data_IF_554719647817
#
_entry.id   IF_554719647817
#
_cell.length_a   1.000
_cell.length_b   1.000
_cell.length_c   1.000
_cell.angle_alpha   90.00
_cell.angle_beta   90.00
_cell.angle_gamma   90.00
#
_symmetry.space_group_name_H-M   'P 1'
#
loop_
_entity.id
_entity.type
_entity.pdbx_description
1 polymer ?
#
# COMPACT_ATOMS: atom_id res chain seq x y z
N UNK A 1 3.42 -32.99 -8.79
CA UNK A 1 2.08 -32.71 -10.08
C UNK A 1 0.34 -32.64 -9.80
N UNK A 2 0.10 -33.53 -9.08
CA UNK A 2 -1.40 -33.69 -8.74
C UNK A 2 -1.35 -32.69 -7.68
N UNK A 3 -0.36 -32.14 -6.51
CA UNK A 3 -0.40 -30.97 -5.68
C UNK A 3 -0.74 -29.82 -6.26
N UNK A 4 0.60 -29.37 -6.97
CA UNK A 4 0.32 -28.09 -7.97
C UNK A 4 -0.78 -27.83 -8.68
N UNK A 5 -1.80 -28.22 -9.50
CA UNK A 5 -2.66 -28.95 -10.05
C UNK A 5 -3.76 -28.21 -8.78
N UNK A 6 -3.78 -29.05 -7.80
CA UNK A 6 -4.77 -28.69 -6.69
C UNK A 6 -4.75 -26.95 -5.41
N UNK A 7 -3.21 -26.68 -5.55
CA UNK A 7 -2.93 -25.40 -5.50
C UNK A 7 -3.38 -24.39 -6.45
N UNK A 8 -3.50 -24.84 -7.36
CA UNK A 8 -3.59 -23.87 -8.98
C UNK A 8 -4.98 -23.27 -8.81
N UNK A 9 -5.81 -24.58 -9.07
CA UNK A 9 -7.20 -24.74 -8.40
C UNK A 9 -7.95 -23.54 -7.43
N UNK A 10 -7.10 -22.95 -6.50
CA UNK A 10 -7.76 -22.30 -5.50
C UNK A 10 -7.77 -20.69 -6.07
N UNK A 11 -6.88 -20.54 -7.48
CA UNK A 11 -6.92 -19.39 -7.72
C UNK A 11 -8.11 -18.96 -9.05
N UNK A 12 -8.55 -17.82 -8.59
CA UNK A 12 -9.95 -17.50 -9.96
C UNK A 12 -9.65 -16.35 -10.72
N UNK A 13 -9.80 -16.14 -11.78
CA UNK A 13 -10.06 -14.91 -12.66
C UNK A 13 -10.14 -13.89 -11.73
N UNK A 14 -9.17 -12.89 -11.91
CA UNK A 14 -9.50 -11.26 -11.17
C UNK A 14 -10.37 -10.12 -12.10
N UNK A 15 -11.11 -9.38 -11.55
CA UNK A 15 -11.45 -8.23 -12.08
C UNK A 15 -10.52 -7.00 -12.93
N UNK A 16 -9.28 -7.42 -12.69
CA UNK A 16 -8.28 -6.78 -13.70
C UNK A 16 -8.19 -7.40 -15.00
N UNK A 17 -8.91 -9.10 -15.16
CA UNK A 17 -8.89 -9.37 -16.21
C UNK A 17 -7.41 -10.21 -16.88
N UNK A 18 -7.15 -10.21 -18.18
CA UNK A 18 -5.96 -11.29 -18.23
C UNK A 18 -5.03 -11.13 -17.37
N UNK A 19 -4.36 -12.70 -16.95
CA UNK A 19 -3.36 -12.45 -16.70
C UNK A 19 -2.80 -12.05 -14.79
N UNK A 20 -4.26 -11.97 -14.57
CA UNK A 20 -4.54 -11.62 -13.17
C UNK A 20 -5.56 -12.80 -12.58
N UNK A 21 -4.90 -13.04 -11.53
CA UNK A 21 -5.60 -14.24 -10.49
C UNK A 21 -5.96 -14.06 -8.94
N UNK A 22 -6.90 -14.20 -8.17
CA UNK A 22 -7.21 -14.10 -6.86
C UNK A 22 -7.56 -15.60 -6.89
N UNK A 23 -7.23 -15.24 -4.98
CA UNK A 23 -7.10 -16.06 -4.01
C UNK A 23 -7.93 -15.48 -2.60
N UNK A 24 -8.88 -15.76 -2.20
CA UNK A 24 -9.69 -15.40 -0.57
C UNK A 24 -8.61 -15.97 0.12
N UNK A 25 -8.32 -15.31 1.12
CA UNK A 25 -7.28 -15.95 2.40
C UNK A 25 -8.23 -15.69 3.77
N UNK A 26 -8.85 -17.12 4.31
CA UNK A 26 -9.70 -17.01 5.69
C UNK A 26 -8.48 -16.33 6.44
N UNK A 27 -9.37 -15.78 7.22
CA UNK A 27 -8.46 -14.98 8.87
C UNK A 27 -9.39 -15.12 9.86
N UNK A 28 -9.07 -15.18 11.21
CA UNK A 28 -9.54 -15.49 12.01
C UNK A 28 -10.45 -14.24 11.97
N UNK A 29 -12.10 -14.14 12.77
CA UNK A 29 -12.83 -13.63 13.07
C UNK A 29 -12.65 -12.52 14.11
N UNK A 30 -13.27 -10.58 13.43
CA UNK A 30 -12.91 -9.96 14.68
C UNK A 30 -14.23 -9.55 14.91
N UNK A 31 -14.66 -8.85 15.91
CA UNK A 31 -15.37 -8.25 16.64
C UNK A 31 -16.67 -8.18 15.79
N UNK A 32 -16.62 -7.72 14.04
CA UNK A 32 -17.37 -7.14 13.04
C UNK A 32 -18.14 -8.90 12.62
N UNK A 33 -17.43 -9.85 12.86
CA UNK A 33 -17.51 -11.55 12.28
C UNK A 33 -16.34 -11.79 11.63
N UNK A 34 -16.96 -12.73 10.33
CA UNK A 34 -15.98 -13.31 9.14
C UNK A 34 -14.92 -12.39 8.86
N UNK A 35 -13.68 -11.97 8.83
CA UNK A 35 -12.97 -11.46 8.19
C UNK A 35 -12.26 -12.60 7.03
N UNK A 36 -11.59 -11.99 5.78
CA UNK A 36 -10.95 -12.26 5.12
C UNK A 36 -9.90 -10.93 4.40
N UNK A 37 -8.83 -11.66 3.67
CA UNK A 37 -8.80 -11.07 2.90
C UNK A 37 -8.02 -11.74 1.39
N UNK A 38 -7.57 -10.79 0.46
CA UNK A 38 -8.03 -11.09 -0.99
C UNK A 38 -6.03 -11.06 -1.48
N UNK A 39 -5.81 -12.05 -1.97
CA UNK A 39 -4.17 -12.28 -2.62
C UNK A 39 -4.55 -12.17 -4.19
N UNK A 40 -3.64 -11.06 -4.82
CA UNK A 40 -4.17 -10.89 -6.16
C UNK A 40 -2.59 -11.54 -6.57
N UNK A 41 -2.50 -12.21 -8.34
CA UNK A 41 -1.31 -12.22 -8.43
C UNK A 41 -1.49 -12.02 -9.80
N UNK A 42 0.13 -11.64 -9.99
CA UNK A 42 0.58 -11.69 -11.37
C UNK A 42 1.60 -12.74 -11.70
N UNK A 43 1.62 -13.60 -13.15
CA UNK A 43 2.57 -14.18 -12.99
C UNK A 43 3.79 -13.74 -14.27
N UNK A 44 5.36 -13.97 -14.29
CA UNK A 44 6.15 -13.70 -15.35
C UNK A 44 5.69 -14.56 -16.43
N UNK A 45 5.45 -13.99 -18.08
CA UNK A 45 5.47 -15.10 -18.71
C UNK A 45 6.62 -16.17 -18.81
N UNK A 46 6.23 -17.74 -18.90
CA UNK A 46 7.56 -18.33 -18.86
C UNK A 46 8.13 -18.30 -19.75
N UNK A 47 7.68 -18.01 -21.44
CA UNK A 47 8.91 -17.82 -22.25
C UNK A 47 9.77 -16.08 -21.96
N UNK A 48 9.56 -15.45 -22.02
CA UNK A 48 9.99 -13.99 -21.58
C UNK A 48 10.62 -14.17 -20.00
N UNK A 49 9.84 -13.98 -18.94
CA UNK A 49 10.07 -14.42 -17.67
C UNK A 49 10.92 -14.94 -16.92
N UNK A 50 11.01 -15.99 -17.26
CA UNK A 50 12.40 -16.78 -17.21
C UNK A 50 13.43 -17.02 -17.19
N UNK A 51 13.98 -15.53 -17.90
CA UNK A 51 15.21 -15.25 -17.91
C UNK A 51 15.65 -14.16 -17.62
N UNK A 52 14.42 -13.17 -16.52
CA UNK A 52 14.99 -12.08 -16.17
C UNK A 52 15.68 -11.44 -14.97
N UNK A 53 15.71 -10.29 -15.33
CA UNK A 53 16.64 -10.11 -13.64
C UNK A 53 16.36 -10.37 -12.18
N UNK A 54 14.53 -10.30 -12.19
CA UNK A 54 14.69 -10.36 -11.04
C UNK A 54 13.75 -12.25 -11.07
N UNK A 55 14.11 -12.73 -11.59
CA UNK A 55 14.25 -14.14 -11.49
C UNK A 55 13.96 -14.76 -10.31
N UNK A 56 13.52 -15.62 -9.58
CA UNK A 56 13.55 -15.84 -7.98
C UNK A 56 13.46 -14.60 -6.49
N UNK A 57 12.60 -13.35 -7.35
CA UNK A 57 12.08 -12.60 -6.17
C UNK A 57 10.55 -12.70 -6.64
N UNK A 58 9.88 -12.41 -5.38
CA UNK A 58 8.55 -12.31 -5.14
C UNK A 58 8.11 -10.52 -4.51
N UNK A 59 7.24 -10.24 -5.27
CA UNK A 59 6.88 -8.64 -5.10
C UNK A 59 5.57 -8.55 -4.00
N UNK A 60 5.44 -8.16 -2.73
CA UNK A 60 4.10 -8.02 -1.95
C UNK A 60 4.03 -6.98 -1.86
N UNK A 61 2.53 -6.11 -2.74
CA UNK A 61 2.15 -4.70 -2.73
C UNK A 61 1.04 -4.49 -1.95
N UNK A 62 1.05 -3.77 -1.18
CA UNK A 62 -0.12 -3.65 -0.04
C UNK A 62 -0.55 -1.99 -0.61
N UNK A 63 -2.13 -1.51 -0.71
CA UNK A 63 -2.77 -0.42 -0.95
C UNK A 63 -2.89 0.48 -0.20
N UNK A 64 -3.16 1.84 -0.05
CA UNK A 64 -3.78 2.78 0.92
C UNK A 64 -4.64 2.72 1.09
N UNK A 65 -4.72 3.61 2.32
CA UNK A 65 -6.69 3.85 2.89
C UNK A 65 -7.78 3.94 1.45
N UNK A 66 -9.11 3.59 1.41
CA UNK A 66 -9.90 3.78 1.12
C UNK A 66 -9.68 3.15 -0.75
N UNK A 67 -8.53 2.24 -0.49
CA UNK A 67 -8.30 1.72 -1.75
C UNK A 67 -8.03 0.12 -2.21
N UNK A 68 -7.77 -0.50 -3.30
CA UNK A 68 -7.51 -1.41 -3.22
C UNK A 68 -6.61 -1.90 -4.71
N UNK A 69 -6.06 -2.99 -4.82
CA UNK A 69 -4.96 -3.21 -5.85
C UNK A 69 -5.99 -2.98 -7.42
N UNK A 70 -5.03 -1.72 -8.25
CA UNK A 70 -5.68 -1.93 -9.40
C UNK A 70 -4.22 -1.73 -10.33
N UNK A 71 -3.07 -1.19 -9.69
CA UNK A 71 -2.18 -0.46 -10.48
C UNK A 71 -1.57 -2.11 -11.55
N UNK A 72 -2.44 -2.10 -12.31
CA UNK A 72 -1.32 -3.52 -13.58
C UNK A 72 -0.44 -2.91 -14.54
N UNK A 73 -0.26 -1.66 -14.68
CA UNK A 73 1.34 -1.27 -15.26
C UNK A 73 2.38 -1.60 -14.16
N UNK A 74 2.14 -1.17 -12.58
CA UNK A 74 2.99 -1.97 -11.46
C UNK A 74 3.27 -3.22 -11.86
N UNK A 75 2.27 -4.33 -11.84
CA UNK A 75 2.51 -5.20 -11.50
C UNK A 75 3.33 -5.86 -12.83
N UNK A 76 3.10 -4.89 -13.81
CA UNK A 76 3.62 -5.71 -15.33
C UNK A 76 5.28 -5.62 -15.49
N UNK A 77 5.48 -3.87 -14.65
CA UNK A 77 6.88 -3.57 -14.23
C UNK A 77 7.87 -5.03 -13.95
N UNK A 78 7.12 -5.19 -13.23
CA UNK A 78 8.05 -6.34 -11.98
C UNK A 78 7.89 -8.11 -13.02
N UNK A 79 6.82 -8.31 -13.61
CA UNK A 79 6.53 -9.66 -13.97
C UNK A 79 7.53 -9.58 -15.68
N UNK A 80 7.43 -8.52 -15.95
CA UNK A 80 8.34 -8.48 -17.64
C UNK A 80 9.86 -8.50 -16.92
N UNK A 81 10.36 -8.03 -15.80
CA UNK A 81 11.88 -8.67 -15.07
C UNK A 81 11.50 -10.16 -14.74
N UNK A 82 11.02 -10.70 -14.51
CA UNK A 82 10.87 -12.46 -14.12
C UNK A 82 10.24 -11.89 -12.77
N UNK A 83 10.51 -11.21 -11.74
CA UNK A 83 9.66 -11.40 -10.98
C UNK A 83 8.02 -11.93 -10.85
N UNK A 84 7.91 -12.69 -9.52
CA UNK A 84 6.58 -13.10 -9.32
C UNK A 84 5.67 -11.48 -8.32
N UNK A 85 4.63 -11.02 -8.85
CA UNK A 85 3.78 -9.99 -8.46
C UNK A 85 2.91 -10.74 -7.49
N UNK A 86 2.38 -10.06 -6.48
CA UNK A 86 1.32 -10.22 -6.02
C UNK A 86 1.15 -9.02 -5.04
N UNK A 87 -0.49 -9.06 -5.11
CA UNK A 87 -0.85 -7.50 -4.35
C UNK A 87 -2.07 -8.39 -2.68
N UNK A 88 -2.23 -7.30 -1.98
CA UNK A 88 -2.61 -7.68 -0.93
C UNK A 88 -3.93 -6.81 -0.57
N UNK A 89 -5.09 -7.01 -0.98
CA UNK A 89 -6.18 -6.45 -1.00
C UNK A 89 -6.70 -6.72 0.96
N UNK A 90 -6.20 -5.52 1.83
CA UNK A 90 -6.42 -5.62 3.10
C UNK A 90 -7.62 -6.59 3.53
N UNK A 91 -8.10 -6.36 4.82
CA UNK A 91 -9.16 -7.33 5.47
C UNK A 91 -10.36 -5.90 5.27
N UNK A 92 -11.35 -6.11 4.54
CA UNK A 92 -12.72 -4.79 5.07
C UNK A 92 -12.23 -3.92 3.71
N UNK A 93 -11.42 -4.30 2.94
CA UNK A 93 -10.93 -3.40 1.49
C UNK A 93 -11.59 -4.03 0.24
N UNK A 94 -11.49 -3.78 -0.73
CA UNK A 94 -11.52 -3.47 -1.95
C UNK A 94 -12.33 -5.52 -2.12
N UNK A 95 -11.15 -6.19 -2.74
CA UNK A 95 -12.03 -7.84 -2.73
C UNK A 95 -12.79 -8.42 -1.37
N UNK A 96 -11.30 -7.79 -0.34
CA UNK A 96 -11.97 -8.18 1.09
C UNK A 96 -13.29 -7.69 1.63
N UNK A 97 -13.82 -6.70 1.41
CA UNK A 97 -14.82 -6.31 1.67
C UNK A 97 -15.90 -7.01 1.95
N UNK A 98 -16.76 -7.38 2.91
CA UNK A 98 -18.17 -8.31 2.81
C UNK A 98 -19.55 -7.19 3.68
N UNK A 99 -20.34 -7.19 3.33
CA UNK A 99 -21.74 -6.57 3.79
C UNK A 99 -21.75 -7.04 4.87
N UNK A 100 -22.04 -5.20 5.64
CA UNK A 100 -21.98 -5.02 7.29
C UNK A 100 -20.94 -5.40 7.99
N UNK A 101 -19.95 -4.91 7.09
CA UNK A 101 -18.63 -4.69 7.67
C UNK A 101 -18.36 -3.23 7.66
N UNK A 102 -17.87 -2.19 8.84
CA UNK A 102 -17.20 -1.41 8.75
C UNK A 102 -15.68 -1.06 7.75
N UNK A 103 -16.04 -0.04 6.19
CA UNK A 103 -14.97 -0.41 5.35
C UNK A 103 -13.43 0.43 5.93
N UNK A 104 -12.97 -0.94 5.83
CA UNK A 104 -11.49 -0.31 6.38
C UNK A 104 -11.08 -0.09 7.86
N UNK A 105 -12.24 -0.16 8.54
CA UNK A 105 -11.76 -0.46 10.30
C UNK A 105 -10.84 -1.40 10.47
N UNK A 106 -10.10 -0.66 11.52
CA UNK A 106 -9.50 -1.59 12.86
C UNK A 106 -8.43 -0.82 13.85
N UNK A 107 -8.46 -1.83 14.74
CA UNK A 107 -8.23 -1.10 16.35
C UNK A 107 -6.87 -1.19 16.47
N UNK A 108 -6.20 -1.69 15.52
CA UNK A 108 -4.55 -2.00 15.80
C UNK A 108 -4.10 -2.45 14.00
N UNK A 109 -2.69 -1.48 14.00
CA UNK A 109 -2.24 -1.72 12.51
C UNK A 109 -1.19 -3.41 12.92
N UNK A 110 -1.01 -3.76 13.89
CA UNK A 110 -0.11 -5.30 14.14
C UNK A 110 -1.48 -6.11 13.67
N UNK A 111 -2.58 -5.63 14.09
CA UNK A 111 -3.70 -6.92 12.93
C UNK A 111 -3.64 -7.44 12.06
N UNK A 112 -2.69 -6.17 10.95
CA UNK A 112 -2.51 -6.64 9.27
C UNK A 112 -1.69 -7.89 9.24
N UNK A 113 -0.60 -8.28 10.60
CA UNK A 113 0.09 -9.17 10.27
C UNK A 113 -0.70 -10.57 10.41
N UNK A 114 -1.63 -10.85 9.91
CA UNK A 114 -2.10 -11.93 10.34
C UNK A 114 -2.59 -11.87 8.60
N UNK A 115 -3.26 -10.93 8.04
CA UNK A 115 -3.25 -10.79 6.42
C UNK A 115 -2.04 -10.92 5.38
N UNK A 116 -0.91 -10.16 5.97
CA UNK A 116 0.53 -10.63 5.40
C UNK A 116 1.27 -11.90 5.59
N UNK A 117 1.01 -12.29 7.14
CA UNK A 117 1.09 -13.79 7.32
C UNK A 117 0.72 -15.04 6.65
N UNK A 118 -0.55 -14.61 6.27
CA UNK A 118 -1.96 -15.46 5.19
C UNK A 118 -1.29 -15.22 3.92
N UNK A 119 -1.13 -13.90 3.16
CA UNK A 119 -0.34 -13.98 2.10
C UNK A 119 0.36 -14.41 1.85
N UNK A 120 1.92 -14.43 2.44
CA UNK A 120 3.20 -14.94 2.09
C UNK A 120 3.02 -16.80 2.49
N UNK A 121 2.08 -17.20 3.19
CA UNK A 121 2.15 -18.49 3.17
C UNK A 121 1.52 -18.94 2.23
N UNK A 122 0.66 -18.69 1.38
CA UNK A 122 0.13 -18.67 -0.41
C UNK A 122 1.68 -18.30 -1.07
N UNK A 123 2.46 -17.62 -0.85
CA UNK A 123 3.11 -17.02 -1.68
C UNK A 123 4.69 -17.66 -2.28
N UNK A 124 4.79 -18.60 -0.56
CA UNK A 124 5.91 -19.93 -0.80
C UNK A 124 4.92 -20.86 -0.76
N UNK A 125 3.63 -21.11 -1.45
CA UNK A 125 3.99 -22.74 -1.99
C UNK A 125 4.95 -22.99 -3.14
N UNK A 126 4.81 -21.63 -3.93
CA UNK A 126 6.26 -21.57 -5.29
C UNK A 126 7.39 -21.72 -4.91
N UNK A 127 7.65 -22.47 -3.38
CA UNK A 127 8.84 -22.39 -3.23
C UNK A 127 9.95 -20.73 -2.94
N UNK A 128 10.66 -21.06 -1.98
CA UNK A 128 11.62 -19.78 -1.36
C UNK A 128 12.01 -19.12 -2.41
N UNK A 129 11.74 -17.65 -2.24
CA UNK A 129 12.10 -16.79 -3.05
C UNK A 129 12.58 -15.05 -2.19
N UNK A 130 13.37 -14.51 -2.70
CA UNK A 130 13.47 -13.15 -2.04
C UNK A 130 12.69 -12.27 -2.04
N UNK A 131 11.80 -11.78 -1.00
CA UNK A 131 10.64 -11.42 -0.50
C UNK A 131 10.79 -9.37 -1.01
N UNK A 132 10.28 -8.86 -1.67
CA UNK A 132 10.30 -7.13 -1.50
C UNK A 132 8.97 -6.70 -1.14
N UNK A 133 8.87 -5.84 -0.55
CA UNK A 133 7.63 -5.60 0.10
C UNK A 133 7.55 -4.17 -0.70
N UNK A 134 5.89 -3.85 -1.38
CA UNK A 134 6.06 -2.44 -1.57
C UNK A 134 4.36 -2.26 -1.21
N UNK A 135 4.98 -1.01 -0.86
CA UNK A 135 3.82 -0.15 0.30
C UNK A 135 3.36 1.32 -0.30
N UNK A 136 2.17 1.52 -0.61
CA UNK A 136 1.90 2.57 -0.96
C UNK A 136 0.87 3.58 0.04
N UNK A 137 0.97 4.51 0.65
CA UNK A 137 0.46 5.34 1.43
C UNK A 137 0.04 4.75 2.82
N UNK A 138 -1.06 4.51 3.45
CA UNK A 138 -0.68 3.96 4.71
C UNK A 138 -0.39 2.10 4.42
N UNK A 139 -0.41 1.42 3.67
CA UNK A 139 -0.04 0.28 3.09
C UNK A 139 1.59 0.31 2.84
N UNK A 140 2.20 1.53 3.00
CA UNK A 140 4.04 1.70 3.28
C UNK A 140 4.13 1.98 5.08
N UNK A 141 3.00 2.64 5.52
CA UNK A 141 3.30 2.92 7.25
C UNK A 141 2.99 0.85 7.58
N UNK A 142 2.33 0.20 7.19
CA UNK A 142 1.49 -0.56 7.45
C UNK A 142 3.28 -1.44 7.13
N UNK A 143 3.63 -1.94 5.81
CA UNK A 143 4.71 -2.43 5.29
C UNK A 143 6.29 -2.25 6.72
N UNK A 144 6.33 -0.90 6.36
CA UNK A 144 7.19 -0.27 7.66
C UNK A 144 7.40 -0.91 8.60
N UNK A 145 6.13 -1.10 9.47
CA UNK A 145 6.20 -1.55 10.70
C UNK A 145 6.06 -2.72 10.79
N UNK A 146 5.23 -3.55 10.38
CA UNK A 146 5.83 -5.04 9.85
C UNK A 146 6.97 -5.47 9.40
N UNK A 147 7.89 -4.75 8.95
CA UNK A 147 9.38 -5.13 9.03
C UNK A 147 10.24 -4.89 9.68
N UNK A 148 9.89 -4.09 10.39
CA UNK A 148 10.52 -3.86 11.75
C UNK A 148 10.26 -4.72 13.11
N UNK A 149 9.27 -5.06 12.76
CA UNK A 149 8.79 -6.57 13.85
C UNK A 149 9.25 -7.69 13.17
N UNK A 150 9.68 -7.59 12.15
CA UNK A 150 9.90 -9.05 11.04
C UNK A 150 11.83 -8.53 10.36
N UNK A 151 12.54 -8.73 11.42
CA UNK A 151 13.55 -8.42 10.54
C UNK A 151 14.34 -9.48 9.69
N UNK A 152 14.69 -9.47 8.46
CA UNK A 152 15.20 -9.90 7.52
C UNK A 152 14.31 -10.78 6.79
N UNK A 153 12.90 -10.40 7.17
CA UNK A 153 12.05 -11.02 6.32
C UNK A 153 11.75 -10.72 5.16
N UNK A 154 12.02 -9.50 4.74
CA UNK A 154 12.34 -9.26 3.52
C UNK A 154 13.52 -8.65 2.89
N UNK A 155 13.77 -8.80 1.35
CA UNK A 155 15.15 -8.18 0.54
C UNK A 155 15.14 -6.90 0.90
N UNK A 156 14.35 -6.36 0.35
CA UNK A 156 13.95 -4.68 0.15
C UNK A 156 12.66 -4.35 0.85
N UNK A 157 12.43 -3.12 1.01
CA UNK A 157 11.46 -2.05 1.40
C UNK A 157 10.83 -1.12 -0.11
N UNK A 158 9.82 -1.08 -0.84
CA UNK A 158 9.18 0.04 -1.63
C UNK A 158 8.22 0.81 -1.02
N UNK A 159 8.67 2.34 -0.70
CA UNK A 159 7.27 3.07 -0.44
C UNK A 159 7.34 3.93 -1.55
N UNK A 160 5.77 3.98 -2.06
CA UNK A 160 5.33 4.77 -2.74
C UNK A 160 4.54 6.05 -2.03
N UNK A 161 4.87 7.12 -1.84
CA UNK A 161 3.95 7.97 -0.46
C UNK A 161 3.57 7.50 0.34
N UNK A 162 4.54 7.02 1.62
CA UNK A 162 4.02 6.36 2.32
C UNK A 162 3.17 7.21 3.51
N UNK A 163 2.69 7.19 4.21
CA UNK A 163 2.27 7.90 5.29
C UNK A 163 2.54 8.03 6.52
N UNK A 164 4.11 8.15 6.79
CA UNK A 164 4.60 7.93 8.11
C UNK A 164 4.86 9.19 8.94
N UNK A 165 3.95 9.81 8.74
CA UNK A 165 3.53 10.95 9.45
C UNK A 165 2.41 12.39 9.19
N UNK A 166 1.77 12.36 10.00
CA UNK A 166 0.18 13.15 10.01
C UNK A 166 0.46 14.71 9.42
N UNK A 167 -0.33 14.96 8.45
CA UNK A 167 -0.22 15.89 7.74
C UNK A 167 -0.37 17.38 8.23
N UNK A 168 -0.76 17.60 10.02
CA UNK A 168 -0.51 18.48 10.68
C UNK A 168 1.08 18.10 11.11
N UNK A 169 2.12 17.63 10.74
CA UNK A 169 3.36 17.14 11.56
C UNK A 169 3.19 16.56 13.08
N UNK A 170 4.45 16.47 13.51
CA UNK A 170 4.49 16.05 14.73
C UNK A 170 3.76 16.73 15.81
N UNK A 171 4.12 17.83 15.63
CA UNK A 171 2.79 18.93 16.72
C UNK A 171 1.66 18.88 16.93
N UNK A 172 1.26 18.62 15.84
CA UNK A 172 -0.57 18.04 15.51
C UNK A 172 -0.79 17.06 15.96
N UNK A 173 -0.05 16.14 15.42
CA UNK A 173 0.10 14.51 15.84
C UNK A 173 -0.14 14.27 17.54
N UNK A 174 0.90 15.22 18.58
CA UNK A 174 0.90 15.02 19.84
C UNK A 174 -0.18 15.86 20.07
N UNK A 175 -0.73 17.02 19.72
CA UNK A 175 -2.14 17.51 20.37
C UNK A 175 -3.30 17.19 19.95
N UNK A 176 -3.39 16.17 19.09
CA UNK A 176 -4.92 15.82 18.41
C UNK A 176 -4.91 14.12 19.01
N UNK A 177 -3.52 13.44 19.78
CA UNK A 177 -3.62 11.52 20.22
C UNK A 177 -4.24 11.69 21.70
N UNK A 178 -4.24 12.49 22.56
CA UNK A 178 -5.14 12.33 23.30
C UNK A 178 -6.66 12.69 23.34
N UNK A 179 -7.29 13.23 22.46
CA UNK A 179 -8.40 13.58 22.17
C UNK A 179 -8.94 12.90 21.34
N UNK A 180 -8.11 12.11 20.26
CA UNK A 180 -8.66 10.78 19.36
C UNK A 180 -9.02 10.13 20.33
N UNK A 181 -7.86 9.02 21.17
CA UNK A 181 -7.47 7.93 22.13
C UNK A 181 -8.97 8.02 23.39
N UNK A 182 -9.14 9.53 23.76
CA UNK A 182 -10.44 9.36 24.30
C UNK A 182 -11.49 9.23 24.08
N UNK A 183 -12.10 10.20 22.80
CA UNK A 183 -12.52 9.47 21.96
C UNK A 183 -12.85 8.16 21.01
N UNK A 184 -12.14 7.45 20.74
CA UNK A 184 -11.79 6.00 20.55
C UNK A 184 -12.10 4.69 21.84
N UNK A 185 -12.00 5.28 23.18
CA UNK A 185 -12.44 4.44 24.12
C UNK A 185 -14.05 4.53 24.56
N UNK A 186 -14.37 6.13 24.27
CA UNK A 186 -16.04 6.06 24.22
C UNK A 186 -16.58 5.14 23.16
N UNK A 187 -16.43 5.65 21.80
CA UNK A 187 -17.00 5.45 20.59
C UNK A 187 -16.08 4.64 19.91
N UNK A 188 -15.43 4.21 19.75
CA UNK A 188 -14.04 3.60 18.54
C UNK A 188 -14.81 3.66 17.23
N UNK A 189 -16.37 2.88 16.71
CA UNK A 189 -16.96 3.49 15.36
C UNK A 189 -17.52 4.65 15.38
N UNK A 190 -17.23 5.44 16.32
CA UNK A 190 -18.03 6.85 15.97
C UNK A 190 -18.29 7.44 15.02
N UNK A 191 -18.47 8.00 14.48
CA UNK A 191 -18.71 8.82 12.83
C UNK A 191 -17.97 10.05 13.11
N UNK A 192 -16.37 10.24 12.67
CA UNK A 192 -15.89 11.93 12.43
C UNK A 192 -16.61 12.30 10.99
N UNK A 193 -16.81 13.73 11.04
CA UNK A 193 -16.51 14.65 9.92
C UNK A 193 -15.42 14.13 8.26
N UNK A 194 -16.34 13.87 7.61
CA UNK A 194 -15.36 13.45 6.22
C UNK A 194 -14.13 14.42 5.99
N UNK A 195 -13.16 14.35 6.32
CA UNK A 195 -12.07 14.87 5.92
C UNK A 195 -11.52 14.48 4.42
N UNK A 196 -11.90 14.08 3.63
CA UNK A 196 -11.38 13.71 2.08
C UNK A 196 -12.47 14.77 1.99
N UNK A 197 -12.27 15.44 1.07
CA UNK A 197 -12.80 16.53 0.18
C UNK A 197 -13.27 15.47 -1.33
N UNK A 198 -12.04 14.52 -2.01
CA UNK A 198 -12.20 13.75 -2.78
C UNK A 198 -11.65 14.73 -4.30
N UNK A 199 -10.56 15.42 -3.67
CA UNK A 199 -9.57 16.19 -5.00
C UNK A 199 -8.46 15.06 -4.89
N UNK A 200 -8.03 14.23 -4.57
CA UNK A 200 -6.96 13.28 -4.96
C UNK A 200 -7.67 12.44 -6.04
N UNK A 201 -9.05 11.58 -5.60
CA UNK A 201 -9.94 11.35 -6.59
C UNK A 201 -10.11 12.12 -7.93
N UNK A 202 -10.46 13.34 -7.98
CA UNK A 202 -10.71 14.44 -8.98
C UNK A 202 -9.30 14.38 -9.78
N UNK A 203 -8.46 14.66 -9.23
CA UNK A 203 -7.07 14.84 -9.65
C UNK A 203 -6.96 13.23 -10.82
N UNK A 204 -6.86 11.93 -10.16
CA UNK A 204 -6.96 10.87 -11.02
C UNK A 204 -7.82 10.76 -12.08
N UNK A 205 -8.91 11.12 -12.09
CA UNK A 205 -9.96 11.35 -13.09
C UNK A 205 -9.49 12.09 -14.01
N UNK A 206 -9.39 13.35 -14.03
CA UNK A 206 -8.38 14.19 -15.08
C UNK A 206 -7.13 13.63 -15.67
N UNK A 207 -6.66 13.10 -14.55
CA UNK A 207 -5.60 12.37 -15.76
C UNK A 207 -5.72 11.21 -16.14
N UNK A 208 -7.06 10.58 -16.49
CA UNK A 208 -7.55 9.11 -17.20
C UNK A 208 -7.08 7.80 -16.01
N UNK A 209 -6.17 8.18 -14.46
CA UNK A 209 -5.46 6.81 -14.23
C UNK A 209 -6.70 6.59 -13.05
N UNK A 210 -8.00 7.08 -12.61
CA UNK A 210 -8.84 6.56 -12.06
C UNK A 210 -9.26 4.77 -12.41
N UNK A 211 -9.24 3.91 -11.70
CA UNK A 211 -9.58 2.86 -11.59
C UNK A 211 -11.29 2.92 -12.44
N UNK A 212 -11.19 1.91 -13.40
CA UNK A 212 -12.83 1.84 -13.87
C UNK A 212 -12.84 0.13 -13.55
N UNK A 213 -13.69 0.05 -12.46
CA UNK A 213 -14.05 -1.41 -12.72
C UNK A 213 -15.07 -2.14 -12.45
N UNK A 214 -16.22 -2.26 -13.05
CA UNK A 214 -17.88 -2.46 -13.24
C UNK A 214 -17.96 -3.06 -11.71
N UNK A 215 -19.17 -2.63 -10.73
CA UNK A 215 -19.50 -2.96 -9.51
C UNK A 215 -18.21 -2.81 -8.43
N UNK A 216 -17.54 -1.97 -8.69
CA UNK A 216 -16.46 -2.03 -7.65
C UNK A 216 -16.65 -0.51 -6.89
N UNK A 217 -18.04 0.20 -7.28
CA UNK A 217 -17.48 1.58 -6.70
C UNK A 217 -17.30 1.36 -5.36
N UNK A 218 -17.90 0.76 -4.60
CA UNK A 218 -18.30 0.65 -3.30
C UNK A 218 -16.70 0.67 -2.48
N UNK A 219 -15.91 -0.03 -3.37
CA UNK A 219 -14.40 -0.07 -2.84
C UNK A 219 -13.39 0.92 -2.65
N UNK A 220 -14.07 1.99 -3.44
CA UNK A 220 -13.09 3.60 -3.76
C UNK A 220 -13.86 4.56 -4.00
N UNK A 221 -15.17 4.59 -2.82
CA UNK A 221 -15.70 6.23 -2.99
C UNK A 221 -15.10 6.96 -3.06
N UNK A 222 -15.69 8.24 -3.81
CA UNK A 222 -15.02 9.29 -4.28
C UNK A 222 -14.35 9.94 -3.36
N UNK A 223 -15.19 10.57 -1.77
CA UNK A 223 -14.16 10.70 -1.01
C UNK A 223 -13.63 10.35 0.32
N UNK A 224 -13.75 8.93 -0.11
CA UNK A 224 -12.65 8.23 0.95
C UNK A 224 -13.89 7.49 1.87
N UNK A 225 -13.73 6.50 2.77
CA UNK A 225 -14.56 5.64 3.92
C UNK A 225 -14.38 6.70 4.93
N UNK A 226 -15.18 6.57 5.57
CA UNK A 226 -15.68 7.26 6.62
C UNK A 226 -14.52 6.94 7.89
N UNK A 227 -14.09 8.43 8.80
CA UNK A 227 -12.90 7.80 9.74
C UNK A 227 -13.48 7.25 10.79
N UNK A 228 -13.03 6.55 11.36
CA UNK A 228 -13.58 6.31 13.01
C UNK A 228 -12.32 6.75 13.66
N UNK A 229 -12.73 6.86 14.99
CA UNK A 229 -11.94 7.39 16.53
C UNK A 229 -10.75 6.34 16.62
N UNK A 230 -11.22 5.21 16.25
CA UNK A 230 -10.44 3.83 16.56
C UNK A 230 -9.41 3.72 15.61
N UNK A 231 -9.60 3.55 14.58
CA UNK A 231 -9.06 3.86 13.45
C UNK A 231 -7.84 4.70 13.38
N UNK A 232 -8.43 5.92 13.46
CA UNK A 232 -7.27 7.34 13.99
C UNK A 232 -6.20 6.74 15.13
N UNK A 233 -7.08 6.25 16.35
CA UNK A 233 -5.98 6.05 16.77
C UNK A 233 -4.88 5.31 16.73
N UNK A 234 -5.49 4.18 15.89
CA UNK A 234 -4.36 3.20 15.45
C UNK A 234 -2.74 3.58 14.61
N UNK A 235 -3.90 4.49 13.68
CA UNK A 235 -2.87 5.31 12.60
C UNK A 235 -2.05 6.32 13.33
N UNK A 236 -2.07 7.20 14.37
CA UNK A 236 -1.85 8.00 15.50
C UNK A 236 -0.49 7.01 15.84
N UNK A 237 -1.25 5.91 15.97
CA UNK A 237 -0.06 5.23 17.26
C UNK A 237 1.28 4.58 16.61
N UNK A 238 1.28 4.41 14.92
CA UNK A 238 1.89 3.57 14.07
C UNK A 238 2.57 4.67 13.86
N UNK A 239 2.36 6.19 13.23
CA UNK A 239 3.07 7.30 13.22
C UNK A 239 4.08 7.46 14.41
N UNK A 240 3.46 7.52 15.53
CA UNK A 240 3.99 7.56 16.89
C UNK A 240 5.19 6.80 16.98
N UNK A 241 5.50 5.57 16.24
CA UNK A 241 6.02 4.42 16.53
C UNK A 241 7.19 4.95 15.64
N UNK A 242 6.88 5.19 14.54
CA UNK A 242 7.62 5.61 13.50
C UNK A 242 8.55 6.91 13.92
N UNK A 243 7.72 7.92 14.35
CA UNK A 243 8.43 9.47 14.82
C UNK A 243 9.63 8.87 15.75
N UNK A 244 9.41 7.85 17.09
CA UNK A 244 10.32 6.90 18.01
C UNK A 244 11.51 6.57 17.26
N UNK A 245 11.61 6.00 15.63
CA UNK A 245 12.50 5.35 15.35
C UNK A 245 12.18 3.64 15.31
N UNK A 246 12.18 3.27 13.81
CA UNK A 246 12.24 2.01 13.93
C UNK A 246 13.25 1.39 12.78
N UNK A 247 13.56 0.06 13.08
CA UNK A 247 14.79 -0.54 11.72
C UNK A 247 13.95 -1.21 11.08
N UNK A 248 13.88 -0.90 9.96
CA UNK A 248 12.78 -2.40 8.82
C UNK A 248 13.80 -3.54 8.66
N UNK A 249 15.50 -3.36 8.71
CA UNK A 249 16.39 -4.11 8.72
C UNK A 249 16.65 -4.68 7.08
N UNK A 250 16.50 -3.91 6.18
CA UNK A 250 16.85 -4.41 4.59
C UNK A 250 16.79 -2.93 3.68
N UNK A 251 17.41 -2.30 3.02
CA UNK A 251 17.42 -1.39 1.85
C UNK A 251 15.75 -1.11 1.68
N UNK A 252 15.82 0.50 1.66
CA UNK A 252 14.80 0.93 1.55
C UNK A 252 14.84 1.87 0.55
N UNK A 253 13.42 2.07 -0.39
CA UNK A 253 13.94 3.12 -1.49
C UNK A 253 12.07 3.67 -0.81
N UNK A 254 12.40 5.09 -0.64
CA UNK A 254 10.82 6.26 -0.74
C UNK A 254 11.08 7.16 -1.90
N UNK A 255 9.61 6.95 -2.26
CA UNK A 255 9.25 7.50 -3.93
C UNK A 255 8.16 8.57 -3.44
N UNK A 256 8.54 9.88 -3.46
CA UNK A 256 7.37 11.23 -3.18
C UNK A 256 7.56 11.32 -4.46
N UNK A 257 6.25 12.21 -4.56
CA UNK A 257 6.33 14.14 -5.25
C UNK A 257 6.87 14.84 -4.64
N UNK A 258 7.50 15.81 -6.00
CA UNK A 258 8.67 16.81 -5.33
C UNK A 258 7.90 17.74 -4.46
N UNK A 259 6.92 18.17 -4.60
CA UNK A 259 5.42 18.58 -4.11
C UNK A 259 4.56 18.28 -3.40
N UNK A 260 3.83 19.70 -2.26
CA UNK A 260 2.48 18.84 -1.88
C UNK A 260 1.28 20.10 -2.08
N UNK A 261 0.32 20.01 -2.61
CA UNK A 261 -0.73 21.00 -2.19
C UNK A 261 -1.92 21.14 -0.99
N UNK A 262 -1.77 22.03 -0.16
CA UNK A 262 -3.04 21.50 0.58
C UNK A 262 -4.02 21.37 0.35
N UNK A 263 -5.35 20.52 0.75
CA UNK A 263 -6.16 20.21 0.00
C UNK A 263 -7.11 21.00 0.44
N UNK A 264 -7.35 21.95 0.94
CA UNK A 264 -8.30 22.99 1.11
C UNK A 264 -9.26 23.56 0.11
N UNK A 265 -8.75 23.68 -1.03
CA UNK A 265 -9.52 23.92 -1.84
C UNK A 265 -9.34 23.33 -3.81
N UNK A 266 -10.02 22.94 -4.52
CA UNK A 266 -9.08 22.33 -5.58
C UNK A 266 -8.59 23.26 -6.70
N UNK A 267 -7.51 23.18 -7.00
CA UNK A 267 -6.54 23.54 -8.04
C UNK A 267 -5.78 22.70 -8.42
N UNK A 268 -5.94 22.93 -10.18
CA UNK A 268 -5.16 22.38 -11.32
C UNK A 268 -3.85 21.80 -10.97
N UNK A 269 -2.84 22.61 -9.95
CA UNK A 269 -1.41 22.36 -9.08
C UNK A 269 -1.63 20.70 -8.65
N UNK A 270 -2.60 19.75 -8.34
CA UNK A 270 -3.11 18.90 -7.51
C UNK A 270 -3.12 17.68 -8.47
N UNK A 271 -3.19 18.14 -9.55
CA UNK A 271 -2.92 16.95 -11.17
C UNK A 271 -1.28 16.81 -11.03
N UNK A 272 -0.48 17.59 -10.41
CA UNK A 272 0.94 17.50 -10.62
C UNK A 272 2.01 17.36 -9.36
N UNK A 273 1.22 17.61 -7.99
CA UNK A 273 1.15 17.41 -6.85
C UNK A 273 0.94 16.25 -5.72
N UNK A 274 1.38 16.14 -4.74
CA UNK A 274 1.41 15.46 -3.61
C UNK A 274 -0.28 16.43 -2.97
N UNK A 275 -1.96 15.86 -3.20
CA UNK A 275 -2.42 16.17 -2.37
C UNK A 275 -3.12 16.10 -0.92
N UNK A 276 -2.56 15.03 -0.95
CA UNK A 276 -2.62 13.98 0.26
C UNK A 276 -1.53 14.20 1.52
N UNK A 277 -0.76 13.78 1.04
CA UNK A 277 0.51 14.49 1.95
C UNK A 277 1.39 15.62 2.15
N UNK A 278 1.65 15.80 3.20
CA UNK A 278 3.26 16.96 3.35
C UNK A 278 4.71 16.52 2.96
N UNK A 279 5.09 16.49 1.85
CA UNK A 279 5.99 15.55 1.39
C UNK A 279 7.54 15.73 2.09
N UNK A 280 7.69 16.48 2.52
CA UNK A 280 8.62 17.37 3.25
C UNK A 280 8.35 16.91 5.16
N UNK A 281 7.15 16.37 5.02
CA UNK A 281 6.65 15.90 6.60
C UNK A 281 7.18 14.25 6.26
N UNK A 282 6.85 13.66 5.16
CA UNK A 282 7.13 12.18 4.73
C UNK A 282 8.71 11.91 4.74
N UNK A 283 9.59 12.86 4.12
CA UNK A 283 10.80 12.71 3.98
C UNK A 283 11.75 12.86 5.11
N UNK A 284 11.52 13.56 5.96
CA UNK A 284 11.67 14.03 7.50
C UNK A 284 10.97 12.28 8.35
N UNK A 285 10.07 11.96 8.20
CA UNK A 285 10.27 10.74 8.78
C UNK A 285 10.40 9.37 8.28
N UNK A 286 10.41 9.34 6.88
CA UNK A 286 11.67 8.54 6.37
C UNK A 286 13.22 8.38 6.46
N UNK A 287 13.28 9.14 7.30
CA UNK A 287 15.07 9.44 8.06
C UNK A 287 14.66 8.41 9.18
N UNK A 288 13.58 8.24 9.58
CA UNK A 288 14.06 7.30 10.69
C UNK A 288 13.45 5.91 10.75
N UNK A 289 13.27 4.97 9.42
CA UNK A 289 12.71 4.01 9.52
C UNK A 289 14.08 2.80 8.92
N UNK A 290 14.85 3.10 9.05
CA UNK A 290 16.45 2.28 8.73
C UNK A 290 17.68 3.03 8.39
N UNK A 291 18.42 2.44 8.60
CA UNK A 291 19.65 2.88 8.45
C UNK A 291 20.40 2.72 7.03
N UNK A 292 19.73 2.36 6.01
CA UNK A 292 19.89 2.20 4.81
C UNK A 292 18.40 2.93 3.69
N UNK A 293 18.53 4.24 3.67
CA UNK A 293 16.87 4.51 3.12
C UNK A 293 17.60 5.56 1.80
N UNK A 294 16.85 5.37 0.83
CA UNK A 294 16.99 6.18 -0.30
C UNK A 294 15.99 6.76 -1.15
N UNK A 295 15.83 8.19 -0.44
CA UNK A 295 14.56 9.14 -1.11
C UNK A 295 14.47 9.56 -2.38
N UNK A 296 13.68 9.44 -2.96
CA UNK A 296 13.40 10.13 -4.39
C UNK A 296 12.80 10.83 -4.49
N UNK A 297 12.44 12.03 -5.06
CA UNK A 297 11.42 13.15 -4.94
C UNK A 297 11.38 13.07 -6.77
N UNK A 298 9.95 13.13 -7.10
CA UNK A 298 9.68 13.00 -8.83
C UNK A 298 9.04 14.37 -8.69
N UNK A 299 9.43 15.32 -9.69
CA UNK A 299 8.52 16.37 -10.00
C UNK A 299 6.98 16.11 -10.78
N UNK A 300 6.38 16.35 -10.49
CA UNK A 300 4.91 16.36 -10.94
C UNK A 300 4.37 15.09 -10.98
N UNK A 301 4.56 14.54 -10.20
CA UNK A 301 4.28 13.02 -9.72
C UNK A 301 2.66 13.51 -8.51
N UNK A 302 1.63 12.62 -8.76
CA UNK A 302 0.74 13.09 -7.66
C UNK A 302 0.71 12.24 -6.44
N UNK A 303 0.66 11.67 -5.76
CA UNK A 303 0.28 11.16 -4.18
C UNK A 303 1.04 9.81 -4.60
N UNK A 304 -0.22 8.69 -5.33
CA UNK A 304 0.23 7.45 -6.16
C UNK A 304 1.18 7.94 -7.22
N UNK A 305 2.79 7.83 -7.01
CA UNK A 305 3.59 8.26 -8.21
C UNK A 305 3.56 7.16 -9.15
N UNK A 306 3.23 6.38 -8.93
CA UNK A 306 2.64 5.29 -10.36
C UNK A 306 1.50 5.62 -11.09
N UNK A 307 0.83 6.46 -10.68
CA UNK A 307 -0.37 6.95 -11.47
C UNK A 307 -0.44 8.50 -11.97
N UNK A 308 0.88 8.88 -11.76
CA UNK A 308 1.31 10.32 -12.86
C UNK A 308 0.70 9.93 -14.15
N UNK A 309 1.05 11.28 -14.38
CA UNK A 309 1.35 11.66 -15.97
C UNK A 309 2.16 10.77 -16.41
N UNK A 310 2.33 10.72 -18.02
CA UNK A 310 3.31 10.02 -18.61
C UNK A 310 5.00 9.94 -17.78
N UNK A 311 5.08 11.12 -18.06
CA UNK A 311 6.68 11.62 -18.35
C UNK A 311 6.79 11.28 -16.02
N UNK A 312 6.13 12.01 -15.30
CA UNK A 312 6.30 11.41 -13.81
C UNK A 312 6.72 9.86 -13.60
N UNK A 313 5.70 9.43 -14.39
CA UNK A 313 5.36 8.38 -13.58
C UNK A 313 6.28 7.19 -14.68
N UNK A 314 6.87 7.82 -16.16
CA UNK A 314 8.33 6.91 -16.54
C UNK A 314 9.51 7.00 -15.61
N UNK A 315 9.53 8.82 -15.06
CA UNK A 315 10.50 8.71 -14.33
C UNK A 315 10.71 7.75 -12.98
N UNK A 316 9.50 7.89 -12.43
CA UNK A 316 9.29 6.52 -11.32
C UNK A 316 9.89 5.54 -11.43
N UNK A 317 9.25 4.87 -12.42
CA UNK A 317 9.49 3.47 -12.94
C UNK A 317 11.37 3.52 -13.29
N UNK A 318 11.84 4.41 -13.97
CA UNK A 318 13.36 4.65 -14.02
C UNK A 318 14.20 4.95 -12.85
N UNK A 319 13.73 5.23 -11.58
CA UNK A 319 14.24 5.21 -10.63
C UNK A 319 14.14 3.95 -9.57
N UNK A 320 12.80 3.35 -9.97
CA UNK A 320 12.73 1.94 -9.34
C UNK A 320 13.78 1.03 -10.12
N UNK A 321 13.87 1.08 -11.11
CA UNK A 321 14.65 0.23 -11.92
C UNK A 321 15.79 0.33 -11.56
N UNK A 322 16.92 1.72 -11.84
CA UNK A 322 18.07 1.74 -11.47
C UNK A 322 18.17 1.05 -9.95
N UNK A 323 17.13 1.68 -8.83
CA UNK A 323 17.43 1.49 -7.67
C UNK A 323 17.36 -0.77 -7.35
N UNK A 324 16.68 -0.83 -7.75
CA UNK A 324 16.73 -2.56 -7.87
C UNK A 324 17.98 -3.18 -8.44
N UNK A 325 18.43 -2.70 -9.99
CA UNK A 325 19.35 -2.90 -10.47
C UNK A 325 20.95 -2.66 -10.07
N UNK A 326 20.85 -1.39 -9.11
CA UNK A 326 22.08 -1.39 -8.07
C UNK A 326 22.99 -1.81 -6.90
N UNK A 327 21.89 -2.68 -7.25
CA UNK A 327 22.53 -4.17 -5.82
C UNK A 327 21.76 -4.02 -4.41
N UNK A 328 20.03 -3.80 -4.59
CA UNK A 328 19.56 -3.06 -3.53
C UNK A 328 18.78 -4.43 -3.20
N UNK A 329 19.04 -5.62 -3.78
CA UNK A 329 18.39 -7.24 -4.09
C UNK A 329 19.68 -8.10 -3.86
N UNK A 330 20.62 -7.94 -3.89
CA UNK A 330 21.90 -8.13 -3.81
C UNK A 330 22.34 -8.85 -2.79
#
# INVERSE_FOLDING_TARGET
>A
MADARRRDALWRPDVLGKGFAQRTLELEPDAEGGVVATLVRRLPDPLRGGFGPLRGVDVLYVHGWSDYFFQTELARFWTDRGARFYALDLRKYGRSFREGQTPGYISSLDDYDADIAAALRVMREGGPRRLVLLGHSTGGLILTLWAARHPRAASALVLNSPWLELQLGQFGRQALTPLVRAAAKVDPLGRHPEVDLGFYTRAQRELGTLPHVPGAEAWRPERGFSTHPGWLAAILAGHARVAAGVEVGCPTLVMLSSAWTPPLQWSDAMTSTDSVLDVDDIARASTRIGSLVTIARIPDAIHDVFLSRAEPRAQAYTILDRWISGGALV
#
